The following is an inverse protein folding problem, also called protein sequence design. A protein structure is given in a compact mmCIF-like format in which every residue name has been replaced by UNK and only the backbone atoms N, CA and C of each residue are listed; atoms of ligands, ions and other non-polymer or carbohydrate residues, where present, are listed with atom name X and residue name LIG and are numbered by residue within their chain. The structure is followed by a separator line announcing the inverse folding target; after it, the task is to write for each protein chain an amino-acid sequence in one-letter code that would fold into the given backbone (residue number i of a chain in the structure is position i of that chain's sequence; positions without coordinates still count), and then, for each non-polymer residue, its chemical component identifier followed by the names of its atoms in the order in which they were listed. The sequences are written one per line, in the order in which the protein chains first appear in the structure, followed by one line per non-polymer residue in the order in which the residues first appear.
data_IF_615223140348
#
_entry.id   IF_615223140348
#
_cell.length_a   1.000
_cell.length_b   1.000
_cell.length_c   1.000
_cell.angle_alpha   90.00
_cell.angle_beta   90.00
_cell.angle_gamma   90.00
#
_symmetry.space_group_name_H-M   'P 1'
#
loop_
_entity.id
_entity.type
_entity.pdbx_description
1 polymer ?
#
# COMPACT_ATOMS: atom_id res chain seq x y z
N UNK A 1 -7.31 -19.00 5.31
CA UNK A 1 -6.63 -18.06 5.08
C UNK A 1 -7.67 -16.83 5.25
N UNK A 2 -6.77 -15.99 6.25
CA UNK A 2 -7.54 -14.23 5.98
C UNK A 2 -6.86 -13.91 4.21
N UNK A 3 -7.69 -13.19 3.52
CA UNK A 3 -7.50 -12.93 2.01
C UNK A 3 -6.66 -11.72 2.73
N UNK A 4 -5.51 -11.98 1.79
CA UNK A 4 -4.53 -11.08 2.07
C UNK A 4 -4.62 -9.81 1.45
N UNK A 5 -4.59 -8.84 1.67
CA UNK A 5 -4.97 -7.16 1.20
C UNK A 5 -3.43 -6.61 0.83
N UNK A 6 -3.69 -5.86 -0.32
CA UNK A 6 -2.50 -5.49 -1.12
C UNK A 6 -2.11 -4.07 -0.67
N UNK A 7 -3.06 -3.62 0.33
CA UNK A 7 -2.56 -2.22 1.03
C UNK A 7 -2.56 -2.58 2.74
N UNK A 8 -1.64 -1.61 3.24
CA UNK A 8 -1.66 -1.68 4.45
C UNK A 8 -2.76 -0.27 4.53
N UNK A 9 -3.71 -1.20 5.62
CA UNK A 9 -5.14 0.39 5.84
C UNK A 9 -5.01 0.77 7.21
N UNK A 10 -4.81 1.89 7.88
CA UNK A 10 -5.33 2.55 9.35
C UNK A 10 -6.37 2.48 9.54
N UNK A 11 -6.92 2.21 10.64
CA UNK A 11 -8.21 2.89 11.25
C UNK A 11 -8.16 3.11 12.51
N UNK A 12 -9.14 4.43 13.01
CA UNK A 12 -9.72 4.79 14.17
C UNK A 12 -11.11 3.64 14.39
N UNK A 13 -10.99 3.57 15.55
CA UNK A 13 -12.35 2.59 16.24
C UNK A 13 -12.62 3.04 17.50
N UNK A 14 -13.67 3.94 17.51
CA UNK A 14 -14.39 4.53 18.56
C UNK A 14 -14.94 3.11 19.31
N UNK A 15 -14.83 2.87 20.54
CA UNK A 15 -15.24 1.47 21.75
C UNK A 15 -16.91 2.22 22.22
N UNK A 16 -17.06 2.92 22.22
CA UNK A 16 -18.52 3.26 23.19
C UNK A 16 -19.25 3.38 21.98
N UNK A 17 -18.87 4.17 20.47
CA UNK A 17 -20.25 3.98 19.38
C UNK A 17 -19.95 2.85 18.81
N UNK A 18 -19.00 2.12 18.88
CA UNK A 18 -18.79 0.83 17.98
C UNK A 18 -18.41 0.97 16.75
N UNK A 19 -17.73 2.32 16.46
CA UNK A 19 -18.00 2.87 14.89
C UNK A 19 -16.44 2.47 14.51
N UNK A 20 -16.25 2.11 13.68
CA UNK A 20 -15.05 1.63 12.73
C UNK A 20 -14.71 3.14 11.44
N UNK A 21 -13.87 3.75 11.60
CA UNK A 21 -12.97 4.33 10.10
C UNK A 21 -11.89 4.37 9.67
N UNK A 22 -12.08 4.22 8.18
CA UNK A 22 -11.05 4.10 7.63
C UNK A 22 -10.36 5.43 7.32
N UNK A 23 -8.89 5.08 8.02
CA UNK A 23 -8.65 6.78 7.83
C UNK A 23 -6.78 6.90 6.97
N UNK A 24 -7.10 5.81 5.96
CA UNK A 24 -6.41 5.29 5.26
C UNK A 24 -5.95 6.56 4.42
N UNK A 25 -4.33 7.30 3.67
CA UNK A 25 -4.18 8.42 2.43
C UNK A 25 -4.40 7.53 1.60
N UNK A 26 -4.92 7.23 0.82
CA UNK A 26 -5.29 6.19 -0.93
C UNK A 26 -6.71 6.65 -1.26
N UNK A 27 -7.18 7.93 -0.60
CA UNK A 27 -8.74 8.05 -1.55
C UNK A 27 -8.10 8.41 -3.24
N UNK A 28 -7.16 9.36 -3.39
CA UNK A 28 -6.33 9.54 -4.37
C UNK A 28 -5.41 8.86 -5.70
N UNK A 29 -5.06 8.21 -4.71
CA UNK A 29 -3.51 7.23 -5.44
C UNK A 29 -3.95 5.59 -4.38
N UNK A 30 -4.01 4.88 -4.96
CA UNK A 30 -3.91 3.66 -4.52
C UNK A 30 -2.02 3.31 -3.72
N UNK A 31 -2.19 2.83 -2.62
CA UNK A 31 -0.96 2.66 -1.65
C UNK A 31 -1.47 2.77 -0.52
N UNK A 32 -0.02 2.49 0.74
CA UNK A 32 -0.25 1.95 1.76
C UNK A 32 -0.14 3.16 3.06
N UNK A 33 -0.71 3.36 3.81
CA UNK A 33 -0.51 3.94 5.43
C UNK A 33 -0.73 3.43 6.70
N UNK A 34 0.37 3.59 7.17
CA UNK A 34 0.84 3.27 8.40
C UNK A 34 1.48 4.09 9.35
N UNK A 35 0.04 3.98 10.26
CA UNK A 35 0.58 4.86 11.44
C UNK A 35 1.64 4.13 12.10
N UNK A 36 2.03 5.53 12.63
CA UNK A 36 3.81 5.75 12.88
C UNK A 36 4.21 6.31 14.60
N UNK A 37 2.93 7.13 14.83
CA UNK A 37 3.21 7.29 16.09
C UNK A 37 1.46 8.07 16.48
N UNK A 38 0.76 8.32 17.41
CA UNK A 38 -0.24 8.79 17.73
C UNK A 38 0.57 9.82 19.54
N UNK A 39 0.62 11.19 19.61
CA UNK A 39 0.31 11.89 20.48
C UNK A 39 -0.88 12.74 20.71
N UNK A 40 -1.13 12.69 21.81
CA UNK A 40 -2.56 13.46 21.60
C UNK A 40 -3.69 13.45 20.91
N UNK A 41 -3.71 14.12 20.29
CA UNK A 41 -4.39 14.73 19.24
C UNK A 41 -4.14 14.48 17.75
N UNK A 42 -3.04 14.11 17.81
CA UNK A 42 -2.49 14.18 16.36
C UNK A 42 -1.77 12.72 16.33
N UNK A 43 -1.69 12.45 15.49
CA UNK A 43 -1.54 11.05 14.22
C UNK A 43 -0.56 11.33 13.35
N UNK A 44 0.55 10.78 13.32
CA UNK A 44 2.18 10.46 12.52
C UNK A 44 1.67 9.22 11.76
N UNK A 45 2.10 9.87 10.39
CA UNK A 45 1.49 8.63 9.57
C UNK A 45 2.48 8.23 8.35
N UNK A 46 2.90 7.44 7.85
CA UNK A 46 3.69 7.37 6.59
C UNK A 46 2.81 7.00 5.60
N UNK A 47 2.93 7.13 4.09
CA UNK A 47 1.77 7.01 3.08
C UNK A 47 3.08 6.59 2.03
N UNK A 48 3.46 5.35 1.10
CA UNK A 48 3.91 4.87 -0.27
C UNK A 48 3.77 4.30 -0.62
N UNK A 49 4.03 4.27 -1.96
CA UNK A 49 3.64 2.70 -3.12
C UNK A 49 4.68 2.24 -3.88
N UNK A 50 4.25 1.16 -4.79
CA UNK A 50 5.46 0.78 -5.12
C UNK A 50 6.28 2.15 -6.48
N UNK A 51 5.48 2.68 -6.47
CA UNK A 51 5.59 3.79 -7.66
C UNK A 51 6.27 5.09 -6.69
N UNK A 52 5.90 4.97 -5.22
CA UNK A 52 6.00 6.75 -4.79
C UNK A 52 7.10 6.04 -2.88
N UNK A 53 7.88 6.80 -3.04
CA UNK A 53 8.82 6.42 -1.41
C UNK A 53 7.86 6.93 -0.49
N UNK A 54 8.50 6.61 0.62
CA UNK A 54 7.50 7.24 1.70
C UNK A 54 7.71 8.29 1.92
N UNK A 55 6.73 9.06 2.60
CA UNK A 55 6.53 9.91 3.08
C UNK A 55 5.34 10.54 4.29
N UNK A 56 6.00 11.30 4.65
CA UNK A 56 5.49 11.90 6.47
C UNK A 56 3.92 12.49 6.30
N UNK A 57 2.84 12.13 6.64
CA UNK A 57 2.11 12.93 6.95
C UNK A 57 1.52 12.59 8.55
N UNK A 58 1.01 14.13 8.25
CA UNK A 58 -0.06 14.44 10.02
C UNK A 58 -1.19 14.18 9.67
N UNK A 59 -2.11 14.22 10.89
CA UNK A 59 -3.49 14.60 10.90
C UNK A 59 -3.82 14.97 12.64
N UNK A 60 -5.09 15.66 12.71
CA UNK A 60 -5.65 15.60 14.03
C UNK A 60 -6.84 14.76 14.08
N UNK A 61 -6.92 13.84 15.28
CA UNK A 61 -8.22 13.18 15.21
C UNK A 61 -9.50 13.86 15.58
N UNK A 62 -9.38 15.33 15.95
CA UNK A 62 -10.80 15.67 15.99
C UNK A 62 -11.10 16.51 14.93
N UNK A 63 -10.29 16.42 13.17
CA UNK A 63 -10.93 16.69 12.12
C UNK A 63 -12.02 15.65 12.29
N UNK A 64 -11.88 14.19 12.77
CA UNK A 64 -12.84 13.40 12.41
C UNK A 64 -14.11 13.18 13.32
N UNK A 65 -14.07 14.63 14.33
CA UNK A 65 -15.69 14.40 14.71
C UNK A 65 -16.26 15.89 13.79
N UNK A 66 -15.31 16.52 12.98
CA UNK A 66 -16.41 17.43 12.64
C UNK A 66 -17.21 17.08 10.83
N UNK A 67 -16.13 16.60 10.37
CA UNK A 67 -16.50 16.00 8.93
C UNK A 67 -16.62 14.34 8.82
N UNK A 68 -16.56 13.44 9.54
CA UNK A 68 -16.22 12.41 9.40
C UNK A 68 -15.24 11.69 8.62
N UNK A 69 -13.99 12.68 8.49
CA UNK A 69 -12.89 12.33 7.28
C UNK A 69 -11.94 12.96 7.77
N UNK A 70 -10.74 12.31 7.61
CA UNK A 70 -9.41 12.70 8.08
C UNK A 70 -8.74 13.60 6.59
N UNK A 71 -8.33 15.09 7.50
CA UNK A 71 -7.52 15.99 6.45
C UNK A 71 -5.92 15.44 6.83
N UNK A 72 -5.24 14.68 5.36
CA UNK A 72 -3.93 14.65 6.01
C UNK A 72 -2.94 15.71 5.02
N UNK A 73 -1.99 16.32 6.00
CA UNK A 73 -1.14 17.21 5.96
C UNK A 73 -0.05 16.67 5.27
N UNK A 74 1.07 16.78 4.29
CA UNK A 74 2.11 16.22 3.65
C UNK A 74 3.30 17.14 4.68
N UNK A 75 3.93 16.50 5.36
CA UNK A 75 5.22 17.26 6.17
C UNK A 75 6.70 16.79 5.91
N UNK A 76 6.60 15.74 4.98
CA UNK A 76 8.14 15.51 4.24
C UNK A 76 8.15 16.05 2.67
N UNK A 77 8.78 16.01 2.05
CA UNK A 77 9.22 16.19 0.81
C UNK A 77 9.59 14.38 0.09
N UNK A 78 8.57 14.34 -0.71
CA UNK A 78 8.77 13.24 -1.59
C UNK A 78 10.21 12.75 -1.87
N UNK A 79 11.17 11.76 -2.01
CA UNK A 79 12.20 11.27 -2.66
C UNK A 79 11.45 11.58 -4.00
N UNK A 80 12.39 11.78 -5.11
CA UNK A 80 12.39 11.44 -6.48
C UNK A 80 12.60 10.03 -6.96
N UNK A 81 12.01 9.24 -8.28
CA UNK A 81 12.71 8.15 -7.97
C UNK A 81 12.38 8.11 -9.65
N UNK A 82 12.87 7.22 -10.53
CA UNK A 82 13.66 7.24 -11.96
C UNK A 82 11.97 6.96 -13.08
N UNK A 83 11.68 7.94 -13.79
CA UNK A 83 10.47 7.76 -14.88
C UNK A 83 10.14 6.61 -15.04
N UNK A 84 10.90 5.59 -14.70
CA UNK A 84 10.46 3.78 -15.59
C UNK A 84 9.76 3.84 -13.86
N UNK A 85 10.31 3.90 -12.76
CA UNK A 85 9.25 3.04 -11.47
C UNK A 85 8.16 4.30 -11.33
N UNK A 86 8.28 5.46 -11.25
CA UNK A 86 7.20 6.60 -11.17
C UNK A 86 6.13 6.39 -11.81
N UNK A 87 6.16 5.81 -13.20
CA UNK A 87 5.20 5.60 -14.55
C UNK A 87 4.85 4.16 -14.64
N UNK A 88 5.70 3.32 -13.68
CA UNK A 88 4.99 1.93 -13.74
C UNK A 88 3.85 1.86 -13.31
N UNK A 89 3.22 0.59 -13.99
CA UNK A 89 1.96 -0.47 -14.18
C UNK A 89 2.19 -1.30 -12.45
N UNK A 90 1.34 -0.38 -11.70
CA UNK A 90 0.81 -1.26 -10.20
C UNK A 90 -0.88 -2.33 -10.53
N UNK A 91 -0.73 -3.34 -10.18
CA UNK A 91 -2.09 -3.60 -10.79
C UNK A 91 -2.37 -4.91 -9.26
N UNK A 92 -3.37 -5.22 -8.79
CA UNK A 92 -3.85 -6.28 -8.24
C UNK A 92 -4.28 -6.86 -8.88
N UNK A 93 -3.65 -8.43 -8.40
CA UNK A 93 -4.60 -9.65 -9.24
C UNK A 93 -5.05 -10.28 -7.93
N UNK A 94 -6.20 -10.97 -8.42
CA UNK A 94 -6.85 -11.84 -7.63
C UNK A 94 -6.79 -13.22 -8.45
N UNK A 95 -6.16 -14.35 -8.14
CA UNK A 95 -5.95 -15.59 -8.47
C UNK A 95 -6.58 -16.80 -7.83
N UNK A 96 -7.28 -17.56 -8.80
CA UNK A 96 -7.84 -18.84 -8.03
C UNK A 96 -7.71 -20.13 -8.53
N UNK A 97 -7.13 -21.06 -7.82
CA UNK A 97 -6.85 -22.60 -8.14
C UNK A 97 -8.14 -23.35 -8.00
N UNK A 98 -8.28 -24.21 -9.34
CA UNK A 98 -9.75 -25.23 -9.80
C UNK A 98 -9.22 -26.60 -9.05
N UNK A 99 -8.56 -26.58 -8.05
CA UNK A 99 -8.32 -27.85 -7.55
C UNK A 99 -8.83 -28.71 -6.27
N UNK A 100 -9.97 -27.69 -5.50
CA UNK A 100 -10.55 -28.53 -4.44
C UNK A 100 -9.95 -28.16 -3.34
N UNK A 101 -8.71 -27.47 -3.09
CA UNK A 101 -8.14 -27.45 -1.83
C UNK A 101 -8.39 -26.51 -0.90
N UNK A 102 -8.57 -26.96 0.49
CA UNK A 102 -8.83 -25.74 1.06
C UNK A 102 -8.63 -24.16 1.46
N UNK A 103 -7.55 -23.88 0.47
CA UNK A 103 -6.90 -22.67 -0.16
C UNK A 103 -6.71 -22.77 -1.62
N UNK A 104 -7.55 -21.74 -2.06
CA UNK A 104 -7.59 -21.87 -3.59
C UNK A 104 -8.15 -20.68 -4.14
N UNK A 105 -7.65 -19.48 -3.21
CA UNK A 105 -7.63 -18.01 -3.50
C UNK A 105 -6.59 -17.16 -3.16
N UNK A 106 -5.92 -16.37 -4.02
CA UNK A 106 -4.73 -16.14 -3.19
C UNK A 106 -4.56 -14.55 -3.96
N UNK A 107 -3.91 -13.64 -3.69
CA UNK A 107 -3.20 -12.03 -4.55
C UNK A 107 -2.47 -12.09 -4.47
N UNK A 108 -2.52 -11.09 -5.76
CA UNK A 108 -0.79 -10.64 -6.16
C UNK A 108 -0.75 -9.36 -6.53
N UNK A 109 0.87 -9.03 -6.62
CA UNK A 109 0.57 -7.22 -6.93
C UNK A 109 1.53 -7.80 -7.97
N UNK A 110 1.05 -6.51 -9.32
CA UNK A 110 2.28 -6.99 -10.47
C UNK A 110 2.72 -5.73 -10.31
N UNK A 111 4.00 -5.03 -10.60
CA UNK A 111 4.97 -4.64 -10.36
C UNK A 111 5.90 -4.51 -11.98
N UNK A 112 5.43 -3.20 -12.86
CA UNK A 112 6.10 -3.47 -14.15
C UNK A 112 6.24 -2.35 -15.06
N UNK A 113 6.62 -2.28 -16.56
CA UNK A 113 6.50 -1.40 -17.66
C UNK A 113 4.83 -1.68 -18.03
N UNK A 114 3.97 -0.22 -18.11
CA UNK A 114 2.65 -0.53 -18.87
C UNK A 114 2.57 -0.49 -20.33
N UNK A 115 4.01 -1.03 -20.78
CA UNK A 115 3.87 -1.21 -22.46
C UNK A 115 3.55 -2.62 -22.82
N UNK A 116 3.02 -3.02 -23.66
CA UNK A 116 2.70 -4.21 -24.71
C UNK A 116 3.94 -4.92 -25.43
N UNK A 117 4.91 -4.70 -24.44
CA UNK A 117 6.09 -5.82 -25.03
C UNK A 117 6.10 -6.44 -23.87
N UNK A 118 7.56 -7.90 -24.40
CA UNK A 118 7.37 -8.65 -23.60
C UNK A 118 8.84 -8.46 -22.76
N UNK A 119 8.50 -8.54 -21.06
CA UNK A 119 10.06 -8.08 -20.17
C UNK A 119 9.83 -9.59 -19.26
N UNK A 120 11.23 -9.73 -19.11
CA UNK A 120 11.62 -10.86 -18.35
C UNK A 120 10.90 -10.55 -16.71
N UNK A 121 10.55 -11.51 -16.06
CA UNK A 121 9.70 -11.51 -15.17
C UNK A 121 10.24 -12.36 -13.91
N UNK A 122 10.21 -11.51 -12.85
CA UNK A 122 10.81 -11.98 -11.11
C UNK A 122 9.71 -12.20 -10.83
N UNK A 123 9.65 -12.99 -10.18
CA UNK A 123 8.77 -14.08 -9.70
C UNK A 123 8.76 -13.95 -8.15
N UNK A 124 8.28 -13.32 -6.97
CA UNK A 124 8.83 -12.70 -5.88
C UNK A 124 8.15 -13.54 -4.59
N UNK A 125 8.11 -15.03 -4.13
CA UNK A 125 6.90 -15.13 -3.47
C UNK A 125 7.67 -14.82 -1.69
N UNK A 126 6.75 -14.52 -0.96
CA UNK A 126 7.05 -14.23 0.40
C UNK A 126 8.20 -15.50 0.95
N UNK A 127 7.17 -16.93 1.12
CA UNK A 127 7.70 -18.11 1.16
C UNK A 127 7.21 -18.60 2.52
N UNK A 128 6.93 -17.77 3.35
CA UNK A 128 7.09 -18.32 4.86
C UNK A 128 5.67 -17.13 5.84
N UNK A 129 5.45 -18.34 7.35
CA UNK A 129 4.44 -17.09 7.80
C UNK A 129 4.86 -15.79 8.18
N UNK A 130 4.19 -14.99 8.43
CA UNK A 130 4.75 -13.79 9.02
C UNK A 130 5.15 -12.90 8.13
N UNK A 131 4.91 -13.32 6.82
CA UNK A 131 5.40 -12.00 5.67
C UNK A 131 4.04 -11.71 5.00
N UNK A 132 4.28 -10.72 3.97
CA UNK A 132 3.22 -10.52 3.30
C UNK A 132 3.70 -9.24 2.12
N UNK A 133 3.66 -8.94 0.72
CA UNK A 133 3.63 -7.89 0.26
C UNK A 133 2.09 -7.25 0.41
N UNK A 134 2.65 -6.24 0.45
CA UNK A 134 1.89 -4.32 -0.40
C UNK A 134 2.46 -3.88 -0.82
N UNK A 135 1.40 -2.83 -1.58
CA UNK A 135 1.50 -1.46 -1.91
C UNK A 135 2.25 -0.85 -1.72
N UNK A 136 3.67 -0.84 -1.07
CA UNK A 136 5.01 -0.19 -0.20
C UNK A 136 5.82 0.26 -0.67
N UNK A 137 6.46 1.65 -0.85
CA UNK A 137 7.61 1.19 -1.73
C UNK A 137 8.92 0.07 -0.69
N UNK A 138 8.87 -0.44 -2.20
CA UNK A 138 10.60 -1.66 -2.09
C UNK A 138 11.22 -0.92 -3.30
N UNK A 139 12.70 -0.74 -2.51
CA UNK A 139 13.96 -0.85 -3.10
C UNK A 139 14.01 -1.56 -4.12
N UNK A 140 14.06 -3.21 -3.72
CA UNK A 140 14.35 -4.06 -4.63
C UNK A 140 13.32 -4.33 -5.95
N UNK A 141 11.85 -4.09 -5.98
CA UNK A 141 11.05 -3.95 -6.62
C UNK A 141 11.54 -2.62 -7.96
N UNK A 142 11.84 -1.56 -7.07
CA UNK A 142 12.34 -0.24 -7.97
C UNK A 142 13.66 -0.98 -8.71
N UNK A 143 14.29 -1.20 -8.01
CA UNK A 143 15.60 -1.44 -8.85
C UNK A 143 15.51 -2.99 -10.09
N UNK A 144 14.77 -3.82 -9.92
CA UNK A 144 14.43 -5.03 -10.95
C UNK A 144 14.04 -4.26 -11.99
N UNK A 145 12.50 -3.08 -11.61
CA UNK A 145 11.72 -2.44 -12.77
C UNK A 145 12.76 -1.60 -13.99
N UNK A 146 14.02 -0.61 -12.81
CA UNK A 146 15.23 -0.32 -13.77
C UNK A 146 15.53 -0.98 -14.58
N UNK A 147 15.71 -1.93 -14.18
CA UNK A 147 16.86 -2.59 -15.12
C UNK A 147 16.05 -3.41 -16.39
N UNK A 148 14.75 -3.40 -16.32
CA UNK A 148 13.89 -3.94 -17.52
C UNK A 148 13.06 -5.03 -17.26
N UNK A 149 13.13 -5.23 -15.75
CA UNK A 149 12.00 -6.79 -15.49
C UNK A 149 10.87 -6.04 -15.33
N UNK A 150 9.81 -6.87 -14.95
CA UNK A 150 8.62 -6.70 -14.21
C UNK A 150 8.54 -7.80 -12.99
#
# INVERSE_FOLDING_TARGET
STQQQNEIRSYVVDVESRRILDISNNLKTPGSTTVLCVQSDVILATFSSLTTPGQLFVSKLSSLERDCNIEWVRVSTPSEVPSSVANAKVEYMALKQDTGARVSTFTAIYFGPDEGKVYPLVVWPHGGPHSAFSNSYSLEAALFNMIGFA
#
